data_IF_509061889546
#
_entry.id   IF_509061889546
#
_cell.length_a   1.000
_cell.length_b   1.000
_cell.length_c   1.000
_cell.angle_alpha   90.00
_cell.angle_beta   90.00
_cell.angle_gamma   90.00
#
_symmetry.space_group_name_H-M   'P 1'
#
loop_
_entity.id
_entity.type
_entity.pdbx_description
1 polymer ?
#
# COMPACT_ATOMS: atom_id res chain seq x y z
N UNK A 1 -16.44 -0.10 -7.85
CA UNK A 1 -14.58 0.69 -8.03
C UNK A 1 -13.90 -0.22 -7.97
N UNK A 2 -12.99 -0.23 -9.19
CA UNK A 2 -11.95 -1.42 -8.88
C UNK A 2 -10.65 -1.25 -7.89
N UNK A 3 -10.25 -2.46 -7.40
CA UNK A 3 -8.89 -2.32 -6.58
C UNK A 3 -8.19 -2.32 -7.06
N UNK A 4 -7.10 -1.60 -6.25
CA UNK A 4 -5.84 -2.09 -6.88
C UNK A 4 -4.86 -3.28 -6.20
N UNK A 5 -5.65 -3.62 -4.56
CA UNK A 5 -5.25 -4.75 -3.92
C UNK A 5 -4.75 -6.07 -4.48
N UNK A 6 -3.95 -6.43 -4.57
CA UNK A 6 -3.81 -7.85 -5.21
C UNK A 6 -4.29 -9.11 -4.46
N UNK A 7 -4.65 -10.16 -4.52
CA UNK A 7 -4.94 -10.81 -3.43
C UNK A 7 -4.71 -11.34 -2.13
N UNK A 8 -3.19 -11.21 -3.03
CA UNK A 8 -2.02 -11.86 -1.50
C UNK A 8 -1.83 -10.90 -0.30
N UNK A 9 -2.82 -9.77 -0.47
CA UNK A 9 -2.09 -9.18 0.87
C UNK A 9 -3.78 -8.87 1.55
N UNK A 10 -4.71 -10.28 1.63
CA UNK A 10 -5.51 -10.27 2.03
C UNK A 10 -5.57 -11.52 3.13
N UNK A 11 -5.46 -11.52 4.28
CA UNK A 11 -5.69 -12.82 4.97
C UNK A 11 -6.70 -13.98 5.03
N UNK A 12 -6.76 -15.35 5.62
CA UNK A 12 -7.68 -16.42 5.22
C UNK A 12 -9.11 -15.50 5.79
N UNK A 13 -8.86 -14.46 6.99
CA UNK A 13 -10.21 -13.93 7.16
C UNK A 13 -10.68 -13.03 6.51
N UNK A 14 -10.26 -12.53 5.51
CA UNK A 14 -10.97 -11.43 4.60
C UNK A 14 -10.26 -9.61 5.28
N UNK A 15 -9.58 -9.75 6.32
CA UNK A 15 -8.83 -8.72 6.85
C UNK A 15 -7.80 -8.73 6.18
N UNK A 16 -6.87 -7.40 5.41
CA UNK A 16 -5.52 -7.34 4.82
C UNK A 16 -4.78 -6.09 5.65
N UNK A 17 -3.70 -6.00 5.20
CA UNK A 17 -3.18 -4.77 5.57
C UNK A 17 -3.63 -3.05 5.78
N UNK A 18 -4.46 -3.26 4.76
CA UNK A 18 -4.81 -1.79 4.03
C UNK A 18 -5.78 -1.94 4.55
N UNK A 19 -6.41 -2.74 4.54
CA UNK A 19 -7.62 -2.43 5.77
C UNK A 19 -7.57 -2.20 7.05
N UNK A 20 -6.71 -2.63 7.68
CA UNK A 20 -6.03 -2.07 9.27
C UNK A 20 -5.48 -1.40 8.94
N UNK A 21 -4.89 -0.39 8.47
CA UNK A 21 -4.37 0.98 8.16
C UNK A 21 -5.52 1.83 8.02
N UNK A 22 -6.24 1.57 6.79
CA UNK A 22 -7.81 2.29 6.66
C UNK A 22 -8.52 2.76 7.46
N UNK A 23 -8.65 1.55 9.09
CA UNK A 23 -9.60 1.47 9.96
C UNK A 23 -8.87 2.57 11.24
N UNK A 24 -7.45 2.55 11.10
CA UNK A 24 -6.70 2.92 12.17
C UNK A 24 -6.27 2.25 13.13
N UNK A 25 -6.13 0.64 12.80
CA UNK A 25 -5.21 -0.33 13.44
C UNK A 25 -4.19 0.38 13.87
N UNK A 26 -3.21 1.20 13.16
CA UNK A 26 -1.89 1.40 12.98
C UNK A 26 -2.06 2.82 13.16
N UNK A 27 -0.71 3.87 13.82
CA UNK A 27 -0.86 5.01 14.17
C UNK A 27 -0.93 5.26 12.54
N UNK A 28 -1.44 6.62 12.38
CA UNK A 28 -1.25 7.34 10.99
C UNK A 28 0.56 7.25 10.12
N UNK A 29 1.00 7.80 11.39
CA UNK A 29 2.30 8.13 10.50
C UNK A 29 3.04 6.44 10.69
N UNK A 30 2.63 5.59 10.76
CA UNK A 30 3.48 4.33 10.83
C UNK A 30 2.89 3.58 9.56
N UNK A 31 1.68 3.83 9.18
CA UNK A 31 0.77 3.29 8.13
C UNK A 31 1.28 4.57 6.65
N UNK A 32 2.01 5.60 6.99
CA UNK A 32 1.99 6.14 6.12
C UNK A 32 3.60 6.18 5.78
N UNK A 33 4.25 5.91 6.57
CA UNK A 33 5.76 5.39 6.94
C UNK A 33 6.12 3.92 6.05
N UNK A 34 5.30 2.85 6.34
CA UNK A 34 5.16 1.22 5.76
C UNK A 34 5.20 1.76 3.96
N UNK A 35 3.68 2.48 3.61
CA UNK A 35 3.74 2.69 2.31
C UNK A 35 4.79 3.30 1.39
N UNK A 36 5.61 4.37 2.36
CA UNK A 36 6.64 4.92 1.78
C UNK A 36 7.88 4.03 1.24
N UNK A 37 7.91 2.94 1.92
CA UNK A 37 9.06 2.67 2.28
C UNK A 37 9.12 1.60 1.28
N UNK A 38 7.90 1.11 1.09
CA UNK A 38 7.25 0.09 0.28
C UNK A 38 7.19 0.44 -1.46
N UNK A 39 7.17 1.89 -1.27
CA UNK A 39 7.22 2.66 -3.08
C UNK A 39 8.64 2.48 -3.36
N UNK A 40 9.69 2.74 -1.95
CA UNK A 40 10.70 3.15 -2.46
C UNK A 40 11.52 1.75 -2.61
N UNK A 41 11.38 0.78 -2.31
CA UNK A 41 12.30 -0.73 -2.21
C UNK A 41 11.63 -1.29 -3.53
N UNK A 42 10.55 -0.99 -3.85
CA UNK A 42 10.22 -1.74 -5.12
C UNK A 42 10.70 -0.90 -6.54
N UNK A 43 10.45 0.91 -6.49
CA UNK A 43 11.53 1.33 -7.33
C UNK A 43 12.99 1.44 -7.42
N UNK A 44 13.49 0.90 -6.35
CA UNK A 44 15.22 0.79 -6.36
C UNK A 44 15.42 -1.20 -7.39
N UNK A 45 14.25 -1.42 -7.04
CA UNK A 45 14.19 -3.10 -7.35
C UNK A 45 14.38 -2.74 -9.02
N UNK A 46 12.91 -1.82 -9.43
CA UNK A 46 13.18 -1.67 -11.00
C UNK A 46 13.92 -1.59 -11.65
N UNK A 47 15.00 -0.65 -10.99
CA UNK A 47 16.62 -0.49 -11.45
C UNK A 47 17.66 -1.50 -11.93
N UNK A 48 17.03 -2.73 -10.81
CA UNK A 48 18.41 -3.72 -11.29
C UNK A 48 18.12 -4.85 -11.74
N UNK A 49 16.99 -5.40 -11.50
CA UNK A 49 15.72 -6.21 -12.12
C UNK A 49 15.93 -6.19 -13.70
N UNK A 50 15.77 -7.41 -13.92
CA UNK A 50 15.31 -7.66 -15.54
C UNK A 50 14.22 -8.30 -16.28
N UNK A 51 13.75 -9.27 -14.94
CA UNK A 51 12.50 -9.60 -14.93
C UNK A 51 11.15 -9.78 -14.11
N UNK A 52 10.24 -9.71 -14.38
CA UNK A 52 9.04 -9.20 -13.54
C UNK A 52 8.76 -8.29 -13.17
N UNK A 53 9.12 -6.86 -13.41
CA UNK A 53 9.02 -5.96 -13.18
C UNK A 53 7.47 -5.64 -13.37
N UNK A 54 6.97 -6.25 -13.97
CA UNK A 54 5.04 -5.46 -13.79
C UNK A 54 5.02 -5.86 -12.59
N UNK A 55 4.92 -7.05 -12.16
CA UNK A 55 5.04 -7.28 -10.73
C UNK A 55 5.29 -6.29 -9.65
N UNK A 56 6.62 -6.13 -9.72
CA UNK A 56 6.81 -4.64 -8.74
C UNK A 56 6.07 -3.10 -9.56
N UNK A 57 5.76 -3.17 -10.43
CA UNK A 57 5.36 -1.78 -10.92
C UNK A 57 3.56 -1.56 -10.49
N UNK A 58 2.77 -2.71 -10.35
CA UNK A 58 1.91 -2.81 -9.68
C UNK A 58 2.13 -2.69 -7.86
N UNK A 59 2.59 -3.23 -7.41
CA UNK A 59 2.91 -2.83 -6.34
C UNK A 59 3.33 -1.70 -5.78
N UNK A 60 3.98 -0.73 -7.08
CA UNK A 60 4.63 0.55 -6.79
C UNK A 60 2.80 1.77 -6.74
N UNK A 61 2.13 0.93 -7.82
CA UNK A 61 0.98 1.74 -8.00
C UNK A 61 0.13 1.53 -6.96
N UNK A 62 -0.05 0.25 -6.37
CA UNK A 62 -0.72 -0.06 -5.31
C UNK A 62 -0.70 0.98 -4.06
N UNK A 63 0.72 0.60 -3.55
CA UNK A 63 1.14 1.24 -2.26
C UNK A 63 0.77 2.92 -2.92
N UNK A 64 1.16 3.70 -3.76
CA UNK A 64 0.95 4.83 -4.00
C UNK A 64 -0.67 5.17 -4.27
N UNK A 65 -1.35 4.20 -4.39
CA UNK A 65 -2.46 4.52 -4.28
C UNK A 65 -3.02 4.48 -2.59
N UNK A 66 -2.97 3.85 -1.97
CA UNK A 66 -2.93 3.34 -0.58
C UNK A 66 -2.52 4.76 0.09
N UNK A 67 -1.07 5.44 -0.26
CA UNK A 67 -0.24 6.91 0.45
C UNK A 67 -2.00 7.75 0.26
N UNK A 68 -2.34 7.92 -0.93
CA UNK A 68 -3.84 8.94 -1.09
C UNK A 68 -4.70 8.58 -0.55
N UNK A 69 -5.41 7.09 -0.52
CA UNK A 69 -6.39 6.80 0.72
C UNK A 69 -6.06 7.38 2.04
N UNK A 70 -4.48 6.85 2.67
CA UNK A 70 -4.22 7.50 3.63
C UNK A 70 -4.67 8.81 4.41
N UNK A 71 -4.32 9.44 3.72
CA UNK A 71 -4.10 11.19 3.64
C UNK A 71 -5.52 11.76 3.49
N UNK A 72 -6.44 11.33 2.28
CA UNK A 72 -7.78 11.87 2.63
C UNK A 72 -7.94 11.40 3.29
N UNK A 73 -8.18 10.25 4.12
CA UNK A 73 -9.27 9.66 5.24
C UNK A 73 -8.70 10.54 6.49
N UNK A 74 -7.23 10.89 6.87
CA UNK A 74 -6.65 11.76 7.82
C UNK A 74 -7.31 13.10 7.48
N UNK A 75 -7.39 13.61 6.43
CA UNK A 75 -7.95 15.22 6.32
C UNK A 75 -9.26 15.21 6.86
N UNK A 76 -9.64 14.02 6.54
CA UNK A 76 -11.50 14.10 6.73
C UNK A 76 -11.90 13.50 8.65
N UNK A 77 -10.43 12.87 9.11
CA UNK A 77 -10.65 12.78 10.51
C UNK A 77 -10.90 11.25 10.93
N UNK A 78 -10.80 10.14 9.71
CA UNK A 78 -11.12 9.25 10.03
C UNK A 78 -10.00 8.14 11.00
N UNK A 79 -9.00 8.72 10.78
CA UNK A 79 -7.83 8.11 11.15
C UNK A 79 -7.07 9.52 11.45
#
# INVERSE_FOLDING_TARGET
MKELRPNYYKNHKGLDIFWKMETGCYPYQQSIGFCRLSVEKYERRLGRKTKETDTDKLKIKTYKHELKKLRELHEQGVI
#
